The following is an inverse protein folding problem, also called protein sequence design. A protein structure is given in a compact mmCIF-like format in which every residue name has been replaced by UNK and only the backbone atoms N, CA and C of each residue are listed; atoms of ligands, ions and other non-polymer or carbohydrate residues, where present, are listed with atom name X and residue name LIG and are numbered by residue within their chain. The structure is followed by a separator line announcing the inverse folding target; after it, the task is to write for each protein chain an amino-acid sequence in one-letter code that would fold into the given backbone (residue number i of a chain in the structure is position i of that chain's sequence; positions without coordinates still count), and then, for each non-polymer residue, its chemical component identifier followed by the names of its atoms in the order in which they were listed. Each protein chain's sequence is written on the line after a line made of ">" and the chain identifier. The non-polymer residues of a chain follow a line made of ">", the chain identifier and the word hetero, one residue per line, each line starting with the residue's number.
data_IF_097193110094
#
_entry.id   IF_097193110094
#
_cell.length_a   1.000
_cell.length_b   1.000
_cell.length_c   1.000
_cell.angle_alpha   90.00
_cell.angle_beta   90.00
_cell.angle_gamma   90.00
#
_symmetry.space_group_name_H-M   'P 1'
#
loop_
_entity.id
_entity.type
_entity.pdbx_description
1 polymer ?
#
# COMPACT_ATOMS: atom_id res chain seq x y z
N UNK A 1 -6.30 1.50 6.35
CA UNK A 1 -6.49 0.22 6.23
C UNK A 1 -5.43 -0.60 6.71
N UNK A 2 -5.69 -1.76 7.73
CA UNK A 2 -4.93 -2.40 8.11
C UNK A 2 -3.83 -3.60 6.98
N UNK A 3 -3.18 -4.55 7.72
CA UNK A 3 -2.37 -5.11 7.42
C UNK A 3 -2.83 -6.36 6.38
N UNK A 4 -4.07 -6.72 7.31
CA UNK A 4 -4.83 -7.99 7.49
C UNK A 4 -6.15 -7.67 6.19
N UNK A 5 -6.52 -6.32 5.99
CA UNK A 5 -7.69 -6.16 4.92
C UNK A 5 -6.58 -6.29 3.69
N UNK A 6 -5.35 -5.89 3.38
CA UNK A 6 -4.63 -5.76 2.17
C UNK A 6 -4.54 -7.44 1.88
N UNK A 7 -3.95 -8.07 3.19
CA UNK A 7 -3.66 -9.34 2.97
C UNK A 7 -5.08 -10.30 2.65
N UNK A 8 -6.28 -9.81 3.15
CA UNK A 8 -7.17 -10.52 2.81
C UNK A 8 -7.79 -10.51 1.30
N UNK A 9 -7.62 -8.92 0.91
CA UNK A 9 -7.61 -9.14 -0.65
C UNK A 9 -6.66 -10.01 -1.45
N UNK A 10 -5.53 -10.04 -1.19
CA UNK A 10 -3.98 -10.50 -2.09
C UNK A 10 -4.63 -11.72 -2.15
N UNK A 11 -5.42 -12.54 -0.91
CA UNK A 11 -5.76 -14.12 -0.68
C UNK A 11 -6.98 -14.58 -1.75
N UNK A 12 -7.97 -13.29 -2.02
CA UNK A 12 -8.90 -13.32 -2.89
C UNK A 12 -8.50 -13.28 -4.65
N UNK A 13 -7.41 -12.54 -4.65
CA UNK A 13 -7.13 -12.11 -5.68
C UNK A 13 -5.87 -13.38 -6.02
N UNK A 14 -5.49 -13.96 -5.31
CA UNK A 14 -4.35 -15.85 -5.22
C UNK A 14 -5.78 -16.66 -5.77
N UNK A 15 -6.92 -16.40 -5.57
CA UNK A 15 -7.90 -17.28 -5.73
C UNK A 15 -9.06 -17.01 -6.86
N UNK A 16 -8.70 -16.21 -7.46
CA UNK A 16 -9.06 -15.58 -8.48
C UNK A 16 -11.10 -15.39 -8.14
N UNK A 17 -11.20 -14.74 -6.96
CA UNK A 17 -12.21 -14.77 -6.37
C UNK A 17 -12.37 -13.22 -6.50
N UNK A 18 -11.72 -12.06 -6.28
CA UNK A 18 -12.15 -11.27 -6.09
C UNK A 18 -12.29 -10.56 -7.61
N UNK A 19 -13.32 -8.92 -7.55
CA UNK A 19 -13.63 -8.69 -8.35
C UNK A 19 -13.19 -7.73 -8.73
N UNK A 20 -12.76 -7.20 -10.03
CA UNK A 20 -11.95 -5.94 -10.34
C UNK A 20 -12.31 -5.06 -10.20
N UNK A 21 -12.27 -3.90 -8.91
CA UNK A 21 -12.89 -2.36 -8.89
C UNK A 21 -12.58 -1.54 -9.76
N UNK A 22 -13.34 -0.91 -10.03
CA UNK A 22 -12.91 0.30 -11.32
C UNK A 22 -12.77 1.65 -10.10
N UNK A 23 -11.56 2.52 -10.48
CA UNK A 23 -11.35 3.35 -9.88
C UNK A 23 -10.98 4.86 -10.84
N UNK A 24 -12.60 5.37 -10.80
CA UNK A 24 -12.84 6.61 -11.51
C UNK A 24 -11.78 7.57 -11.54
N UNK A 25 -11.89 7.89 -9.73
CA UNK A 25 -11.33 8.79 -9.66
C UNK A 25 -9.73 9.21 -9.34
N UNK A 26 -8.79 10.41 -9.12
CA UNK A 26 -7.75 10.41 -8.95
C UNK A 26 -7.49 11.34 -8.14
N UNK A 27 -6.00 11.68 -6.83
CA UNK A 27 -5.43 12.61 -6.27
C UNK A 27 -4.50 13.19 -7.79
N UNK A 28 -4.51 14.57 -8.16
CA UNK A 28 -3.61 15.11 -8.68
C UNK A 28 -3.25 16.56 -8.08
N UNK A 29 -2.22 16.58 -8.20
CA UNK A 29 -1.72 18.23 -8.24
C UNK A 29 -1.82 18.99 -9.21
N UNK A 30 -2.25 19.95 -9.70
CA UNK A 30 -2.70 21.08 -10.32
C UNK A 30 -2.61 22.48 -9.62
N UNK A 31 -1.48 23.57 -10.29
CA UNK A 31 -1.82 25.03 -10.13
C UNK A 31 -1.11 24.74 -8.50
N UNK A 32 -0.12 24.37 -8.01
CA UNK A 32 -0.13 24.24 -6.69
C UNK A 32 -1.02 23.72 -5.38
N UNK A 33 -1.35 22.77 -6.11
CA UNK A 33 -2.87 22.55 -5.06
C UNK A 33 -2.80 20.94 -5.52
N UNK A 34 -3.53 19.84 -4.42
CA UNK A 34 -3.76 19.06 -4.62
C UNK A 34 -5.46 18.76 -5.08
N UNK A 35 -5.98 18.33 -6.14
CA UNK A 35 -7.45 18.16 -6.29
C UNK A 35 -7.42 16.61 -6.64
N UNK A 36 -8.92 16.04 -6.16
CA UNK A 36 -9.39 14.96 -6.56
C UNK A 36 -10.94 15.07 -7.96
N UNK A 37 -10.34 14.74 -8.69
CA UNK A 37 -10.99 14.81 -9.92
C UNK A 37 -11.35 13.48 -10.70
N UNK A 38 -11.86 13.23 -11.69
CA UNK A 38 -11.95 11.86 -12.36
C UNK A 38 -10.58 12.13 -13.41
N UNK A 39 -10.28 10.70 -13.34
CA UNK A 39 -9.15 10.38 -14.02
C UNK A 39 -8.94 10.57 -15.69
N UNK A 40 -10.49 10.46 -16.30
CA UNK A 40 -10.82 10.96 -17.58
C UNK A 40 -11.11 12.22 -17.92
N UNK A 41 -10.94 12.81 -17.01
CA UNK A 41 -10.36 14.61 -17.51
C UNK A 41 -8.91 14.79 -17.31
N UNK A 42 -8.33 13.59 -17.21
CA UNK A 42 -6.73 14.16 -17.51
C UNK A 42 -5.84 13.11 -18.36
N UNK A 43 -4.83 13.82 -19.02
CA UNK A 43 -4.10 12.54 -19.87
C UNK A 43 -2.73 12.39 -18.77
N UNK A 44 -2.64 12.62 -17.62
CA UNK A 44 -1.40 12.71 -16.32
C UNK A 44 -2.26 11.62 -15.04
N UNK A 45 -1.16 10.56 -15.44
CA UNK A 45 -1.24 9.40 -14.25
C UNK A 45 -1.96 10.43 -12.31
N UNK A 46 -2.59 10.17 -12.00
CA UNK A 46 -2.97 10.79 -10.72
C UNK A 46 -1.88 10.04 -9.98
N UNK A 47 -1.56 10.72 -8.53
CA UNK A 47 -0.35 10.10 -7.06
C UNK A 47 -1.32 9.14 -6.90
N UNK A 48 -2.28 8.59 -6.56
CA UNK A 48 -3.44 8.22 -6.07
C UNK A 48 -5.06 7.51 -6.95
N UNK A 49 -5.22 6.63 -7.28
CA UNK A 49 -6.64 6.22 -7.19
C UNK A 49 -7.75 5.87 -6.26
N UNK A 50 -8.91 6.51 -6.96
CA UNK A 50 -10.15 6.32 -5.80
C UNK A 50 -11.27 5.46 -6.50
N UNK A 51 -11.77 5.00 -5.69
CA UNK A 51 -13.54 4.28 -6.14
C UNK A 51 -14.56 5.44 -6.09
N UNK A 52 -14.05 6.50 -5.08
CA UNK A 52 -15.02 7.31 -5.40
C UNK A 52 -14.87 8.82 -4.75
N UNK A 53 -15.46 10.26 -4.81
CA UNK A 53 -15.03 11.22 -4.36
C UNK A 53 -14.81 11.47 -3.38
N UNK A 54 -15.46 10.67 -2.05
CA UNK A 54 -15.77 11.06 -1.01
C UNK A 54 -13.94 10.34 -0.20
N UNK A 55 -13.65 9.06 -0.79
CA UNK A 55 -12.51 8.73 -0.24
C UNK A 55 -11.35 9.38 -0.72
N UNK A 56 -11.27 10.32 -1.70
CA UNK A 56 -10.20 11.10 -2.25
C UNK A 56 -10.44 11.98 -1.40
N UNK A 57 -11.32 12.94 -1.12
CA UNK A 57 -11.44 14.18 -0.43
C UNK A 57 -11.09 14.44 0.75
N UNK A 58 -10.89 12.65 1.68
CA UNK A 58 -10.31 12.49 2.91
C UNK A 58 -9.06 12.68 2.62
N UNK A 59 -8.49 11.78 1.56
CA UNK A 59 -7.12 11.74 1.24
C UNK A 59 -6.53 13.35 1.38
N UNK A 60 -7.46 13.73 0.02
CA UNK A 60 -7.06 15.04 0.13
C UNK A 60 -6.45 16.02 1.11
N UNK A 61 -7.47 15.95 2.29
CA UNK A 61 -7.99 17.14 3.35
C UNK A 61 -7.20 16.25 4.48
N UNK A 62 -6.50 14.79 4.37
CA UNK A 62 -5.10 14.60 5.54
C UNK A 62 -4.01 14.94 4.72
N UNK A 63 -4.04 15.60 3.51
CA UNK A 63 -2.08 15.81 2.89
C UNK A 63 -2.41 17.42 3.17
N UNK A 64 -3.58 18.53 3.14
CA UNK A 64 -3.38 20.03 3.10
C UNK A 64 -3.88 19.95 4.75
N UNK A 65 -3.35 19.23 5.90
CA UNK A 65 -3.59 19.67 6.84
C UNK A 65 -2.03 19.13 7.52
N UNK A 66 -1.18 18.26 6.40
CA UNK A 66 0.24 17.70 6.87
C UNK A 66 0.68 18.56 6.25
N UNK A 67 1.46 19.80 6.91
CA UNK A 67 2.58 20.91 6.18
C UNK A 67 3.79 20.31 5.58
N UNK A 68 3.92 19.35 5.66
CA UNK A 68 5.57 18.64 5.37
C UNK A 68 4.91 17.86 3.45
N UNK A 69 3.38 17.45 3.32
CA UNK A 69 2.73 16.50 2.82
C UNK A 69 2.14 18.03 1.63
N UNK A 70 1.90 19.37 1.84
CA UNK A 70 1.87 19.79 0.99
C UNK A 70 2.20 20.35 -0.79
N UNK A 71 3.39 19.46 -0.56
CA UNK A 71 4.47 19.45 -1.96
C UNK A 71 4.13 18.10 -2.11
N UNK A 72 3.91 18.21 -4.27
CA UNK A 72 3.81 17.29 -4.81
C UNK A 72 4.99 16.65 -4.70
N UNK A 73 5.85 16.98 -4.85
CA UNK A 73 7.60 15.95 -4.64
C UNK A 73 7.82 14.99 -2.98
N UNK A 74 7.23 15.78 -2.66
CA UNK A 74 7.53 14.95 -1.09
C UNK A 74 6.20 13.93 -0.60
N UNK A 75 5.13 14.21 -1.77
CA UNK A 75 4.18 13.47 -1.80
C UNK A 75 4.89 12.41 -2.11
N UNK A 76 5.14 12.54 -3.46
CA UNK A 76 5.79 11.32 -4.66
C UNK A 76 6.35 10.63 -4.24
N UNK A 77 7.47 11.12 -3.69
CA UNK A 77 8.70 10.77 -2.75
C UNK A 77 8.29 9.40 -1.50
N UNK A 78 7.36 10.03 -0.83
CA UNK A 78 6.58 9.36 0.22
C UNK A 78 5.89 8.04 -0.45
N UNK A 79 5.48 8.01 -1.12
CA UNK A 79 4.26 7.44 -1.21
C UNK A 79 4.97 5.78 -2.77
N UNK A 80 6.11 6.37 -3.26
CA UNK A 80 6.57 5.43 -3.96
C UNK A 80 7.16 3.91 -3.54
N UNK A 81 6.69 2.78 -4.96
CA UNK A 81 7.07 1.59 -3.94
C UNK A 81 8.38 1.13 -4.47
N UNK A 82 9.26 2.19 -5.95
CA UNK A 82 10.31 1.84 -6.88
C UNK A 82 11.49 2.05 -5.78
N UNK A 83 12.11 0.86 -6.18
CA UNK A 83 13.58 0.71 -5.78
C UNK A 83 13.34 0.17 -3.98
N UNK A 84 12.55 0.02 -3.66
CA UNK A 84 12.16 -0.73 -1.92
C UNK A 84 12.61 -1.98 -2.23
N UNK A 85 13.47 -2.51 -1.24
CA UNK A 85 13.87 -3.79 -0.54
C UNK A 85 13.16 -3.72 0.54
N UNK A 86 11.98 -4.16 0.84
CA UNK A 86 11.90 -4.09 2.56
C UNK A 86 10.96 -5.13 2.97
N UNK A 87 10.55 -5.39 4.21
CA UNK A 87 9.88 -5.96 4.82
C UNK A 87 9.01 -5.19 5.83
N UNK A 88 8.01 -4.94 5.32
CA UNK A 88 6.35 -4.16 6.01
C UNK A 88 5.60 -5.01 7.26
N UNK A 89 5.59 -4.55 8.44
CA UNK A 89 4.79 -5.36 9.44
C UNK A 89 3.88 -4.67 9.88
N UNK A 90 2.82 -4.78 10.13
CA UNK A 90 1.81 -4.62 10.13
C UNK A 90 0.77 -5.47 11.37
N UNK A 91 -0.40 -4.99 11.35
CA UNK A 91 -1.31 -5.85 12.53
C UNK A 91 -1.73 -6.88 12.58
N UNK A 92 -1.82 -7.91 12.88
CA UNK A 92 -2.37 -9.58 12.50
C UNK A 92 -4.16 -9.25 12.83
N UNK A 93 -4.65 -10.71 12.70
CA UNK A 93 -5.47 -11.17 13.06
C UNK A 93 -6.62 -10.78 14.22
N UNK A 94 -5.36 -11.41 15.61
CA UNK A 94 -5.22 -11.54 16.52
C UNK A 94 -4.56 -10.48 17.34
N UNK A 95 -4.77 -10.48 18.61
CA UNK A 95 -4.17 -10.08 20.01
C UNK A 95 -2.53 -10.63 19.69
N UNK A 96 -1.17 -10.01 19.79
CA UNK A 96 -0.16 -11.00 20.06
C UNK A 96 0.15 -12.06 18.64
N UNK A 97 -0.25 -11.61 16.93
CA UNK A 97 0.16 -11.52 16.10
C UNK A 97 0.30 -10.56 15.12
N UNK A 98 1.38 -10.65 14.25
CA UNK A 98 1.50 -9.34 12.97
C UNK A 98 1.09 -10.17 11.73
N UNK A 99 1.44 -9.26 11.21
CA UNK A 99 0.95 -9.40 9.49
C UNK A 99 2.46 -8.75 8.83
N UNK A 100 3.19 -9.25 7.88
CA UNK A 100 3.82 -8.95 6.82
C UNK A 100 3.78 -8.94 5.85
N UNK A 101 4.23 -8.07 4.25
CA UNK A 101 4.63 -7.91 3.17
C UNK A 101 5.86 -7.55 3.19
N UNK A 102 6.27 -8.81 2.06
CA UNK A 102 7.78 -8.52 1.41
C UNK A 102 7.75 -7.56 0.07
N UNK A 103 8.32 -6.39 0.18
CA UNK A 103 8.38 -5.79 -0.99
C UNK A 103 9.91 -5.94 -1.46
N UNK A 104 9.97 -6.16 -3.04
CA UNK A 104 11.18 -6.80 -3.62
C UNK A 104 11.39 -6.18 -4.86
N UNK A 105 12.27 -5.05 -5.24
CA UNK A 105 12.35 -4.55 -6.44
C UNK A 105 11.38 -3.40 -6.47
N UNK A 106 10.32 -2.88 -5.58
CA UNK A 106 9.66 -2.43 -5.49
C UNK A 106 8.05 -2.91 -5.50
N UNK A 107 8.22 -4.15 -6.05
CA UNK A 107 7.08 -5.24 -6.17
C UNK A 107 6.75 -6.24 -5.23
N UNK A 108 5.62 -5.71 -4.50
CA UNK A 108 4.89 -6.76 -3.50
C UNK A 108 4.92 -8.15 -4.20
N UNK A 109 5.68 -9.29 -3.40
CA UNK A 109 6.34 -10.77 -3.78
C UNK A 109 5.35 -11.55 -2.92
N UNK A 110 5.09 -11.08 -1.46
CA UNK A 110 4.59 -12.04 -0.55
C UNK A 110 4.18 -11.47 0.55
N UNK A 111 3.48 -12.30 1.31
CA UNK A 111 2.98 -11.52 2.21
C UNK A 111 2.46 -12.71 3.59
N UNK A 112 2.68 -13.02 5.02
CA UNK A 112 1.97 -13.60 5.75
C UNK A 112 1.32 -13.26 7.32
N UNK A 113 1.76 -14.27 8.32
CA UNK A 113 1.38 -13.85 9.49
C UNK A 113 2.41 -14.74 10.20
N UNK A 114 2.84 -13.75 11.50
CA UNK A 114 4.04 -14.53 12.41
C UNK A 114 3.61 -14.08 13.98
N UNK A 115 3.91 -14.88 15.06
CA UNK A 115 3.52 -14.31 16.26
C UNK A 115 5.26 -14.53 17.19
N UNK A 116 5.95 -14.79 16.70
CA UNK A 116 7.37 -14.45 17.24
C UNK A 116 8.46 -13.62 16.44
N UNK A 117 9.00 -13.11 17.06
CA UNK A 117 9.94 -11.94 15.93
C UNK A 117 11.10 -12.90 15.76
N UNK A 118 11.49 -13.86 16.05
CA UNK A 118 12.26 -15.24 15.62
C UNK A 118 12.22 -15.50 14.18
N UNK A 119 10.58 -15.93 14.02
CA UNK A 119 10.44 -16.51 12.66
C UNK A 119 10.39 -15.70 11.86
N UNK A 120 10.21 -14.67 11.37
CA UNK A 120 10.70 -13.51 10.89
C UNK A 120 12.20 -13.04 10.70
N UNK A 121 13.38 -13.21 11.42
CA UNK A 121 15.02 -13.06 11.42
C UNK A 121 15.45 -12.98 10.47
N UNK A 122 15.14 -14.16 9.35
CA UNK A 122 16.18 -14.73 8.33
C UNK A 122 15.27 -14.78 6.65
N UNK A 123 15.42 -14.30 5.80
CA UNK A 123 14.70 -14.81 4.81
C UNK A 123 14.55 -16.16 5.12
N UNK A 124 15.12 -17.05 5.08
CA UNK A 124 14.93 -18.52 5.06
C UNK A 124 13.97 -18.81 5.76
N UNK A 125 13.90 -17.74 6.94
CA UNK A 125 12.72 -18.46 7.78
C UNK A 125 11.15 -17.34 7.24
N UNK A 126 11.26 -16.77 6.59
CA UNK A 126 10.43 -15.86 5.83
C UNK A 126 9.79 -17.04 5.06
N UNK A 127 10.39 -17.60 4.21
CA UNK A 127 10.02 -18.42 3.15
C UNK A 127 9.09 -19.09 3.32
N UNK A 128 9.46 -19.75 4.59
CA UNK A 128 8.16 -20.93 5.54
C UNK A 128 7.28 -20.51 5.64
N UNK A 129 7.10 -19.14 6.14
CA UNK A 129 6.09 -18.73 6.47
C UNK A 129 4.87 -17.48 5.15
N UNK A 130 6.11 -17.68 4.20
CA UNK A 130 5.48 -16.47 3.07
C UNK A 130 4.23 -17.27 2.05
N UNK A 131 3.46 -16.05 1.81
CA UNK A 131 2.57 -16.42 0.95
C UNK A 131 2.73 -16.16 -0.25
N UNK A 132 2.95 -17.09 -1.45
CA UNK A 132 3.10 -15.74 -3.02
C UNK A 132 2.09 -15.15 -3.49
N UNK A 133 2.71 -13.84 -3.88
CA UNK A 133 1.27 -13.20 -4.06
C UNK A 133 1.24 -13.38 -6.21
N UNK A 134 0.52 -13.87 -6.33
CA UNK A 134 -0.12 -14.38 -7.98
C UNK A 134 -0.42 -13.44 -8.78
N UNK A 135 -1.26 -12.31 -8.08
CA UNK A 135 -1.61 -10.91 -8.77
C UNK A 135 -1.51 -10.16 -8.01
N UNK A 136 -1.48 -8.79 -8.23
CA UNK A 136 -1.68 -7.92 -8.09
C UNK A 136 -2.43 -6.56 -8.97
N UNK A 137 -3.43 -6.18 -8.03
CA UNK A 137 -4.46 -5.06 -8.71
C UNK A 137 -4.26 -3.66 -8.39
N UNK A 138 -4.42 -2.73 -8.95
CA UNK A 138 -4.21 -1.42 -9.10
C UNK A 138 -4.55 -0.63 -7.45
N UNK A 139 -6.09 -1.25 -6.93
CA UNK A 139 -6.41 -1.03 -5.94
C UNK A 139 -5.48 -1.58 -4.89
N UNK A 140 -4.53 -2.72 -4.79
CA UNK A 140 -3.59 -3.41 -3.23
C UNK A 140 -2.31 -1.97 -4.12
N UNK A 141 -2.38 -1.73 -4.78
CA UNK A 141 -0.79 -0.51 -5.27
C UNK A 141 -1.49 0.07 -4.19
N UNK A 142 -2.67 0.85 -4.62
CA UNK A 142 -2.81 1.92 -4.11
C UNK A 142 -3.14 2.00 -2.56
N UNK A 143 -3.56 0.61 -1.98
CA UNK A 143 -3.71 0.63 -0.34
C UNK A 143 -2.15 0.70 -0.12
N UNK A 144 -0.91 0.07 -0.46
CA UNK A 144 0.01 0.36 0.01
C UNK A 144 0.67 1.75 -0.30
N UNK A 145 0.27 2.18 -1.26
CA UNK A 145 0.63 3.65 -1.38
C UNK A 145 -0.21 4.93 0.06
N UNK A 146 -1.30 4.27 0.26
CA UNK A 146 -2.32 5.01 1.60
C UNK A 146 -1.52 4.69 2.72
N UNK A 147 -0.86 3.27 2.46
CA UNK A 147 -0.43 3.05 3.88
C UNK A 147 0.94 3.47 4.22
N UNK A 148 2.01 3.90 3.23
CA UNK A 148 2.64 4.75 3.33
C UNK A 148 2.59 6.13 3.56
N UNK A 149 1.77 6.65 3.33
CA UNK A 149 1.02 7.95 3.67
C UNK A 149 0.85 8.20 4.67
N UNK A 150 -0.03 7.43 5.66
CA UNK A 150 -0.48 7.04 6.92
C UNK A 150 0.65 6.25 7.82
N UNK A 151 1.32 6.05 7.42
CA UNK A 151 2.50 5.17 8.27
C UNK A 151 1.97 3.95 8.86
N UNK A 152 1.17 2.98 8.62
CA UNK A 152 0.77 2.08 8.67
C UNK A 152 1.13 1.16 9.14
N UNK A 153 2.15 1.04 8.65
CA UNK A 153 3.42 -0.20 8.60
C UNK A 153 4.52 0.12 9.02
N UNK A 154 5.22 -0.92 10.16
CA UNK A 154 6.50 -0.09 10.52
C UNK A 154 7.95 -1.11 9.33
N UNK A 155 8.34 -0.42 8.67
CA UNK A 155 9.05 -0.65 7.28
C UNK A 155 10.55 -0.90 7.99
N UNK A 156 10.88 -2.20 7.82
CA UNK A 156 12.09 -3.19 8.09
C UNK A 156 13.05 -3.05 6.72
N UNK A 157 14.13 -3.31 6.65
CA UNK A 157 15.12 -3.85 5.37
C UNK A 157 14.72 -5.29 5.65
N UNK A 158 14.47 -5.99 4.37
CA UNK A 158 14.37 -7.10 3.84
C UNK A 158 15.78 -7.96 4.27
N UNK A 159 15.63 -9.18 5.56
CA UNK A 159 16.39 -10.02 5.98
C UNK A 159 16.61 -11.14 4.93
N UNK A 160 18.16 -10.70 5.21
CA UNK A 160 19.68 -11.78 4.54
C UNK A 160 18.63 -13.11 4.68
#
# INVERSE_FOLDING_TARGET
>A
LTGTDTIAKLMLLNQNKSKKQFLPYGLFYIDGKFKVEKNSLHTEKPLLKFKNFSQGSKVKHYITENETLSDYKTLKELITLKGRNELWIGKGRNLGEKSFLIIEEGKLISFGYYELFHQIQSRKKLNKLQIEVKKVSPEIINDLKLSLLKNEYKIEKLPK
#
